data_IF_298927290704
#
_entry.id   IF_298927290704
#
_cell.length_a   1.000
_cell.length_b   1.000
_cell.length_c   1.000
_cell.angle_alpha   90.00
_cell.angle_beta   90.00
_cell.angle_gamma   90.00
#
_symmetry.space_group_name_H-M   'P 1'
#
loop_
_entity.id
_entity.type
_entity.pdbx_description
1 polymer ?
#
# COMPACT_ATOMS: atom_id res chain seq x y z
N UNK A 1 10.45 -13.44 -3.37
CA UNK A 1 10.84 -12.83 -2.27
C UNK A 1 11.41 -13.99 -1.44
N UNK A 2 12.36 -13.17 0.00
CA UNK A 2 12.64 -13.61 0.87
C UNK A 2 11.93 -12.62 1.90
N UNK A 3 11.89 -13.39 3.25
CA UNK A 3 11.90 -12.54 4.45
C UNK A 3 12.95 -12.30 5.30
N UNK A 4 13.67 -11.40 5.09
CA UNK A 4 14.62 -10.95 5.72
C UNK A 4 15.09 -10.77 7.49
N UNK A 5 15.51 -11.75 8.27
CA UNK A 5 15.67 -10.81 9.54
C UNK A 5 16.86 -10.29 10.18
N UNK A 6 17.92 -9.66 8.72
CA UNK A 6 18.97 -8.68 9.15
C UNK A 6 17.67 -7.64 9.60
N UNK A 7 19.06 -6.22 9.28
CA UNK A 7 18.49 -5.07 9.80
C UNK A 7 18.11 -4.12 8.48
N UNK A 8 17.70 -3.28 7.46
CA UNK A 8 18.36 -2.34 6.86
C UNK A 8 19.50 -1.90 6.58
N UNK A 9 20.01 -0.95 7.23
CA UNK A 9 20.74 -0.26 7.67
C UNK A 9 22.07 -1.38 7.91
N UNK A 10 22.12 -2.73 8.29
CA UNK A 10 23.37 -3.63 8.27
C UNK A 10 23.47 -3.94 6.79
N UNK A 11 22.67 -4.36 6.06
CA UNK A 11 22.74 -4.68 4.58
C UNK A 11 23.14 -3.64 3.40
N UNK A 12 23.05 -2.17 4.07
CA UNK A 12 23.28 -1.48 3.31
C UNK A 12 22.05 -0.82 2.85
N UNK A 13 20.95 -0.79 3.24
CA UNK A 13 19.74 0.14 2.29
C UNK A 13 19.62 1.52 3.09
N UNK A 14 18.66 1.95 2.27
CA UNK A 14 18.06 2.97 3.01
C UNK A 14 17.08 3.12 2.54
N UNK A 15 15.67 4.14 3.29
CA UNK A 15 14.72 4.79 2.64
C UNK A 15 15.00 5.86 1.52
N UNK A 16 15.07 5.88 0.44
CA UNK A 16 14.73 7.24 -0.34
C UNK A 16 14.01 8.28 -0.05
N UNK A 17 14.22 9.12 0.07
CA UNK A 17 13.55 10.84 -0.39
C UNK A 17 12.17 10.70 -1.03
N UNK A 18 11.32 10.85 -1.20
CA UNK A 18 10.17 10.87 -1.73
C UNK A 18 10.05 11.78 -2.98
N UNK A 19 11.20 12.25 -3.59
CA UNK A 19 11.30 13.48 -4.43
C UNK A 19 12.58 12.53 -5.23
N UNK A 20 13.21 11.44 -4.98
CA UNK A 20 14.00 10.51 -6.04
C UNK A 20 13.35 10.23 -6.81
N UNK A 21 13.75 9.75 -8.08
CA UNK A 21 13.32 8.81 -8.86
C UNK A 21 12.27 7.57 -8.51
N UNK A 22 10.90 7.47 -8.60
CA UNK A 22 9.87 6.67 -8.80
C UNK A 22 9.84 5.43 -9.52
N UNK A 23 9.54 4.00 -9.39
CA UNK A 23 9.54 2.61 -10.15
C UNK A 23 7.51 3.08 -10.43
N UNK A 24 6.98 3.79 -9.46
CA UNK A 24 5.66 3.96 -9.27
C UNK A 24 4.78 4.47 -8.26
N UNK A 25 3.24 4.50 -8.27
CA UNK A 25 3.16 5.10 -7.24
C UNK A 25 2.12 3.56 -6.77
N UNK A 26 1.08 3.46 -5.11
CA UNK A 26 0.32 2.32 -4.97
C UNK A 26 -0.35 3.28 -4.40
N UNK A 27 -1.93 2.30 -4.74
CA UNK A 27 -3.12 3.23 -4.20
C UNK A 27 -3.90 2.13 -3.94
N UNK A 28 -4.93 1.99 -2.52
CA UNK A 28 -6.14 0.76 -2.95
C UNK A 28 -7.38 1.47 -2.95
N UNK A 29 -8.41 0.76 -3.49
CA UNK A 29 -9.79 1.47 -4.17
C UNK A 29 -10.86 1.59 -3.18
N UNK A 30 -10.85 2.28 -2.67
CA UNK A 30 -11.82 2.41 -1.51
C UNK A 30 -13.52 2.13 -1.55
N UNK A 31 -13.88 1.51 -0.44
CA UNK A 31 -15.09 0.99 -0.50
C UNK A 31 -16.05 0.75 0.65
N UNK A 32 -15.52 0.32 2.07
CA UNK A 32 -16.07 0.28 3.44
C UNK A 32 -16.73 1.49 3.63
N UNK A 33 -18.07 1.31 4.13
CA UNK A 33 -19.20 2.54 4.18
C UNK A 33 -19.65 2.70 5.31
N UNK A 34 -18.49 2.16 6.11
CA UNK A 34 -18.50 3.23 7.81
C UNK A 34 -17.26 4.06 7.80
N UNK A 35 -16.61 4.10 6.83
CA UNK A 35 -15.83 5.49 6.82
C UNK A 35 -16.31 6.20 5.40
N UNK A 36 -16.63 5.58 5.01
CA UNK A 36 -16.76 6.35 2.78
C UNK A 36 -18.37 6.59 2.85
N UNK A 37 -18.74 7.98 3.10
CA UNK A 37 -19.79 7.77 3.07
C UNK A 37 -20.61 7.39 1.48
N UNK A 38 -22.10 7.33 1.27
CA UNK A 38 -22.42 6.48 0.36
C UNK A 38 -21.89 5.15 -0.36
N UNK A 39 -20.93 4.66 0.65
CA UNK A 39 -20.77 3.27 0.05
C UNK A 39 -19.54 3.35 -0.48
N UNK A 40 -18.67 4.91 -0.46
CA UNK A 40 -17.11 4.57 -0.94
C UNK A 40 -17.71 5.46 -2.44
N UNK A 41 -18.76 5.86 -3.23
CA UNK A 41 -19.04 6.42 -4.86
C UNK A 41 -18.26 7.17 -4.94
N UNK A 42 -18.48 8.34 -3.75
CA UNK A 42 -17.56 9.69 -4.05
C UNK A 42 -16.14 9.82 -3.92
N UNK A 43 -15.64 8.37 -3.26
CA UNK A 43 -14.41 8.30 -2.36
C UNK A 43 -13.43 7.72 -4.08
N UNK A 44 -14.50 7.02 -4.55
CA UNK A 44 -14.12 6.23 -5.73
C UNK A 44 -13.86 7.27 -6.72
N UNK A 45 -14.83 7.85 -6.92
CA UNK A 45 -14.26 9.09 -8.23
C UNK A 45 -13.11 10.04 -7.94
N UNK A 46 -12.73 10.41 -6.41
CA UNK A 46 -11.22 10.96 -6.14
C UNK A 46 -10.25 10.51 -6.35
N UNK A 47 -10.52 9.36 -5.90
CA UNK A 47 -9.35 8.12 -6.25
C UNK A 47 -9.16 8.23 -7.65
N UNK A 48 -9.86 8.01 -8.22
CA UNK A 48 -9.87 7.75 -10.09
C UNK A 48 -9.10 8.96 -10.29
N UNK A 49 -9.10 10.31 -10.15
CA UNK A 49 -8.41 11.46 -10.30
C UNK A 49 -7.62 11.63 -10.04
N UNK A 50 -7.26 11.26 -8.86
CA UNK A 50 -5.85 11.01 -8.41
C UNK A 50 -5.43 9.84 -9.06
N UNK A 51 -5.16 8.80 -9.60
CA UNK A 51 -5.07 7.97 -10.74
C UNK A 51 -4.53 8.23 -11.27
N UNK A 52 -5.22 9.02 -12.07
CA UNK A 52 -5.27 9.80 -13.13
C UNK A 52 -4.01 10.87 -13.57
N UNK A 53 -4.37 11.52 -12.30
CA UNK A 53 -2.89 12.64 -12.16
C UNK A 53 -1.40 11.88 -12.24
N UNK A 54 -1.20 11.15 -11.37
CA UNK A 54 -0.19 10.26 -11.25
C UNK A 54 -0.04 10.03 -12.36
N UNK A 55 -0.71 9.19 -12.93
CA UNK A 55 -0.45 7.93 -14.39
C UNK A 55 0.23 8.57 -15.33
N UNK A 56 -0.01 10.11 -15.31
CA UNK A 56 0.69 11.17 -16.57
C UNK A 56 2.34 11.42 -16.02
N UNK A 57 2.89 10.53 -15.05
CA UNK A 57 3.75 10.99 -14.89
C UNK A 57 4.82 9.70 -14.21
N UNK A 58 4.39 8.52 -13.50
CA UNK A 58 4.84 7.04 -13.43
C UNK A 58 3.84 6.04 -13.62
N UNK A 59 3.96 4.77 -13.50
CA UNK A 59 3.38 3.88 -13.04
C UNK A 59 2.65 3.71 -12.25
N UNK A 60 1.26 3.47 -12.20
CA UNK A 60 -0.11 3.51 -10.81
C UNK A 60 -0.22 2.15 -10.67
N UNK A 61 -0.52 1.18 -9.41
CA UNK A 61 -1.32 0.25 -9.21
C UNK A 61 -2.11 0.36 -8.52
N UNK A 62 -3.44 -0.28 -8.76
CA UNK A 62 -4.65 0.21 -7.86
C UNK A 62 -4.99 -1.12 -7.17
N UNK A 63 -4.59 -1.24 -5.70
CA UNK A 63 -4.96 -2.98 -5.41
C UNK A 63 -6.55 -2.64 -4.69
N UNK A 64 -7.63 -3.17 -5.42
CA UNK A 64 -8.67 -3.46 -5.40
C UNK A 64 -9.29 -4.90 -4.84
N UNK A 65 -10.59 -4.72 -3.71
CA UNK A 65 -11.60 -5.99 -3.73
C UNK A 65 -11.84 -6.78 -5.03
N UNK A 66 -12.44 -8.06 -4.40
CA UNK A 66 -12.59 -8.80 -5.44
C UNK A 66 -13.94 -7.88 -5.87
N UNK A 67 -14.54 -7.59 -5.03
CA UNK A 67 -16.20 -6.72 -4.80
C UNK A 67 -15.77 -5.80 -5.92
N UNK A 68 -14.87 -4.46 -5.70
CA UNK A 68 -14.90 -3.63 -6.26
C UNK A 68 -13.27 -4.14 -7.81
N UNK A 69 -13.04 -4.75 -7.87
CA UNK A 69 -11.85 -4.76 -8.61
C UNK A 69 -12.75 -4.67 -10.21
N UNK A 70 -13.73 -4.84 -10.78
CA UNK A 70 -14.59 -4.57 -12.00
C UNK A 70 -15.13 -3.25 -11.81
N UNK A 71 -15.39 -2.72 -10.86
CA UNK A 71 -15.59 -1.16 -10.50
C UNK A 71 -14.08 -0.34 -11.04
N UNK A 72 -13.22 -0.41 -10.40
CA UNK A 72 -11.69 0.04 -10.50
C UNK A 72 -11.58 -0.02 -12.09
N UNK A 73 -11.53 -1.06 -12.42
CA UNK A 73 -11.07 -1.56 -13.83
C UNK A 73 -12.22 -0.35 -15.03
N UNK A 74 -13.58 -0.06 -14.34
CA UNK A 74 -13.90 0.96 -15.30
C UNK A 74 -14.10 2.03 -15.23
N UNK A 75 -13.71 2.44 -14.19
CA UNK A 75 -13.41 3.93 -13.51
C UNK A 75 -12.11 4.72 -13.73
N UNK A 76 -10.94 3.48 -13.48
CA UNK A 76 -9.24 3.49 -14.02
C UNK A 76 -9.19 3.32 -15.73
N UNK A 77 -8.12 4.16 -16.23
CA UNK A 77 -7.54 4.03 -17.69
C UNK A 77 -6.58 2.64 -17.82
N UNK A 78 -6.89 2.07 -19.05
CA UNK A 78 -5.66 0.76 -19.00
C UNK A 78 -4.33 0.71 -18.95
N UNK A 79 -3.92 2.00 -18.78
CA UNK A 79 -2.68 1.81 -18.34
C UNK A 79 -1.99 1.88 -17.02
N UNK A 80 -3.25 1.90 -15.85
CA UNK A 80 -3.21 2.27 -14.76
C UNK A 80 -3.32 0.21 -14.28
N UNK A 81 -2.53 -0.30 -13.61
CA UNK A 81 -2.45 -1.34 -13.33
C UNK A 81 -3.44 -2.05 -12.04
N UNK A 82 -4.41 -2.71 -12.16
CA UNK A 82 -5.28 -3.12 -10.83
C UNK A 82 -4.91 -4.65 -10.95
N UNK A 83 -4.86 -4.69 -9.36
CA UNK A 83 -4.71 -5.94 -9.20
C UNK A 83 -5.56 -6.28 -7.82
N UNK A 84 -6.53 -7.53 -7.85
CA UNK A 84 -6.96 -7.78 -6.76
C UNK A 84 -6.05 -8.42 -5.66
N UNK A 85 -6.74 -7.66 -4.43
CA UNK A 85 -5.97 -7.34 -3.14
C UNK A 85 -6.66 -6.86 -1.74
N UNK A 86 -7.15 -8.06 -0.54
CA UNK A 86 -8.08 -7.82 0.15
C UNK A 86 -7.60 -6.51 1.22
N UNK A 87 -7.97 -5.52 1.57
CA UNK A 87 -7.58 -4.76 2.39
C UNK A 87 -8.63 -4.44 3.62
N UNK A 88 -8.55 -4.12 4.83
CA UNK A 88 -10.09 -3.41 5.92
C UNK A 88 -10.31 -1.37 5.46
N UNK A 89 -9.50 -1.50 5.11
CA UNK A 89 -9.11 0.25 4.46
C UNK A 89 -8.73 0.72 3.33
N UNK A 90 -8.54 1.79 3.20
CA UNK A 90 -7.41 2.61 1.67
C UNK A 90 -6.41 3.34 1.86
N UNK A 91 -5.30 2.72 2.75
CA UNK A 91 -4.31 3.86 3.26
C UNK A 91 -3.12 3.25 2.73
N UNK A 92 -2.92 3.36 1.91
CA UNK A 92 -1.77 2.84 0.83
C UNK A 92 -0.44 3.35 2.05
N UNK A 93 -0.43 4.44 2.15
CA UNK A 93 0.92 5.19 2.50
C UNK A 93 0.79 4.28 3.88
N UNK A 94 0.60 4.04 4.68
CA UNK A 94 0.45 3.59 6.51
C UNK A 94 0.85 1.88 6.39
N UNK A 95 0.33 1.24 5.46
CA UNK A 95 0.70 -0.48 5.56
C UNK A 95 0.49 -1.18 4.31
N UNK A 96 1.22 0.13 3.62
CA UNK A 96 1.86 -1.05 1.93
C UNK A 96 3.44 -0.83 2.28
N UNK A 97 4.53 -1.61 1.59
CA UNK A 97 5.75 -1.69 2.54
C UNK A 97 6.48 -0.22 2.30
N UNK A 98 7.32 0.03 2.84
CA UNK A 98 8.45 1.41 2.90
C UNK A 98 8.66 0.78 2.27
N UNK A 99 9.28 1.01 0.91
CA UNK A 99 10.30 0.57 -0.06
C UNK A 99 11.57 1.26 0.54
N UNK A 100 12.99 0.81 0.28
CA UNK A 100 14.28 0.67 0.62
C UNK A 100 15.34 0.31 -0.12
N UNK A 101 16.49 0.78 -0.70
CA UNK A 101 17.16 0.68 -1.52
C UNK A 101 18.72 0.81 -1.24
N UNK A 102 19.73 0.06 -1.74
CA UNK A 102 21.12 0.41 -1.61
C UNK A 102 22.08 0.69 -3.00
N UNK A 103 20.96 1.29 -4.04
CA UNK A 103 21.50 2.24 -5.48
C UNK A 103 21.25 0.66 -6.43
N UNK A 104 21.61 -0.10 -6.22
CA UNK A 104 21.16 -1.59 -7.47
C UNK A 104 19.95 -2.07 -7.27
N UNK A 105 19.58 -2.27 -5.83
CA UNK A 105 18.03 -3.41 -5.86
C UNK A 105 17.21 -2.73 -4.97
N UNK A 106 15.62 -3.24 -4.99
CA UNK A 106 14.62 -2.24 -3.86
C UNK A 106 14.52 -3.50 -2.81
N UNK A 107 14.05 -3.50 -1.81
CA UNK A 107 13.45 -3.97 -0.74
C UNK A 107 12.26 -3.60 0.05
N UNK A 108 11.29 -4.30 0.42
CA UNK A 108 10.33 -3.53 1.20
C UNK A 108 10.50 -3.79 2.80
N UNK A 109 10.20 -3.25 3.54
CA UNK A 109 9.69 -3.26 5.43
C UNK A 109 8.45 -3.18 5.57
N UNK A 110 7.92 -4.48 6.16
CA UNK A 110 7.02 -4.79 6.57
C UNK A 110 7.07 -4.10 8.23
N UNK A 111 6.18 -3.18 8.54
CA UNK A 111 5.65 -2.52 9.91
C UNK A 111 4.54 -3.41 10.42
N UNK A 112 4.19 -3.62 11.29
CA UNK A 112 2.88 -4.11 12.17
C UNK A 112 1.84 -3.15 11.95
N UNK A 113 1.03 -3.13 11.41
CA UNK A 113 0.25 -2.16 11.48
C UNK A 113 -1.04 -2.84 11.99
N UNK A 114 -1.89 -1.18 13.00
CA UNK A 114 -2.80 -1.71 14.13
C UNK A 114 -4.03 -0.88 13.98
N UNK A 115 -4.33 0.01 13.11
CA UNK A 115 -5.24 0.88 12.46
C UNK A 115 -5.13 2.06 13.33
N UNK A 116 -3.79 2.92 13.61
CA UNK A 116 -3.03 4.15 14.25
C UNK A 116 -4.38 3.88 15.99
N UNK A 117 -3.68 3.11 16.36
CA UNK A 117 -4.03 2.72 17.77
C UNK A 117 -4.21 1.61 18.34
N UNK A 118 -4.89 0.26 17.56
CA UNK A 118 -4.97 -1.20 18.12
C UNK A 118 -6.50 -0.72 18.67
N UNK A 119 -6.88 -1.76 19.92
CA UNK A 119 -7.43 -2.08 20.54
C UNK A 119 -7.79 -0.69 21.57
N UNK A 120 -6.78 -0.20 21.31
CA UNK A 120 -6.86 0.76 22.54
C UNK A 120 -7.49 2.35 21.87
N UNK A 121 -7.17 2.91 21.16
CA UNK A 121 -7.83 4.15 19.73
C UNK A 121 -7.83 3.79 18.89
N UNK A 122 -7.58 2.51 17.86
CA UNK A 122 -7.44 2.56 16.51
C UNK A 122 -8.91 3.05 16.07
N UNK A 123 -8.68 3.14 14.70
CA UNK A 123 -10.11 3.63 14.01
C UNK A 123 -11.19 2.59 13.16
N UNK A 124 -10.66 1.54 13.61
CA UNK A 124 -11.59 0.37 13.12
C UNK A 124 -10.75 -1.01 13.62
N UNK A 125 -12.04 -1.75 13.32
CA UNK A 125 -11.19 -3.24 14.02
C UNK A 125 -11.94 -4.49 13.04
N UNK A 126 -11.75 -5.36 12.24
CA UNK A 126 -10.33 -5.91 12.27
C UNK A 126 -9.26 -5.39 11.44
N UNK A 127 -7.70 -4.80 11.17
CA UNK A 127 -7.21 -4.55 10.18
C UNK A 127 -6.52 -5.98 9.88
N UNK A 128 -6.57 -6.84 10.12
CA UNK A 128 -5.29 -8.34 9.67
C UNK A 128 -5.72 -8.61 8.31
N UNK A 129 -6.06 -7.81 7.54
CA UNK A 129 -5.70 -7.49 5.53
C UNK A 129 -4.96 -6.25 5.36
N UNK A 130 -5.37 -5.14 6.12
CA UNK A 130 -3.88 -4.13 5.74
C UNK A 130 -2.77 -4.67 6.25
N UNK A 131 -2.90 -5.15 7.29
CA UNK A 131 -0.94 -5.62 8.30
C UNK A 131 -1.41 -6.77 7.21
N UNK A 132 -1.27 -6.84 6.51
CA UNK A 132 -0.51 -8.32 5.61
C UNK A 132 -0.26 -7.50 4.50
N UNK A 133 -0.68 -5.95 3.91
CA UNK A 133 -0.77 -5.94 2.67
C UNK A 133 0.77 -5.36 2.46
N UNK A 134 1.64 -5.48 3.11
CA UNK A 134 2.70 -4.97 2.75
C UNK A 134 3.83 -6.22 2.20
N UNK A 135 3.78 -7.67 2.87
CA UNK A 135 3.97 -8.76 2.46
C UNK A 135 3.49 -8.93 1.29
N UNK A 136 1.98 -8.92 0.28
CA UNK A 136 1.39 -8.73 -0.70
C UNK A 136 2.44 -8.37 -1.89
N UNK A 137 2.34 -7.12 -1.26
CA UNK A 137 2.94 -6.11 -2.54
C UNK A 137 4.47 -6.35 -2.74
N UNK A 138 5.12 -6.76 -1.51
CA UNK A 138 6.36 -7.09 -1.76
C UNK A 138 6.46 -8.71 -2.76
N UNK A 139 5.95 -9.30 -2.64
CA UNK A 139 5.64 -10.29 -3.38
C UNK A 139 5.36 -10.17 -4.88
N UNK A 140 4.33 -8.72 -5.16
CA UNK A 140 3.80 -8.85 -6.36
C UNK A 140 4.92 -8.19 -7.23
N UNK A 141 5.69 -7.42 -6.57
CA UNK A 141 6.91 -6.69 -6.90
C UNK A 141 7.96 -7.76 -7.11
N UNK A 142 7.94 -8.78 -7.09
CA UNK A 142 9.11 -9.66 -6.69
C UNK A 142 10.10 -9.09 -6.17
N UNK A 143 10.41 -8.37 -5.08
CA UNK A 143 11.25 -8.15 -4.00
C UNK A 143 11.06 -8.65 -2.47
N UNK A 144 12.80 -8.73 -1.76
CA UNK A 144 13.14 -9.01 -0.40
C UNK A 144 12.28 -8.29 0.60
N UNK A 145 11.77 -8.88 1.71
CA UNK A 145 11.57 -8.11 3.00
C UNK A 145 11.62 -8.55 3.58
N UNK A 146 11.82 -6.92 4.84
CA UNK A 146 12.40 -7.14 5.88
C UNK A 146 11.26 -7.12 6.60
N UNK A 147 11.28 -8.44 7.98
CA UNK A 147 9.67 -8.33 8.13
C UNK A 147 10.20 -7.28 9.98
N UNK A 148 9.57 -6.49 10.15
CA UNK A 148 9.32 -5.95 11.22
C UNK A 148 7.94 -5.49 12.07
N UNK A 149 7.29 -6.92 12.01
CA UNK A 149 5.96 -6.91 12.86
C UNK A 149 6.15 -6.79 14.49
N UNK A 150 7.47 -6.77 14.84
CA UNK A 150 7.75 -6.78 16.37
C UNK A 150 7.25 -5.04 16.42
N UNK A 151 7.26 -4.39 15.81
CA UNK A 151 7.11 -2.76 15.97
C UNK A 151 6.11 -2.45 14.73
N UNK A 152 4.97 -1.16 15.63
CA UNK A 152 4.02 -0.73 15.30
C UNK A 152 4.45 0.40 14.80
N UNK A 153 4.39 0.60 13.48
CA UNK A 153 4.74 1.93 11.94
C UNK A 153 3.83 2.32 11.38
N UNK A 154 3.23 3.08 11.18
CA UNK A 154 2.53 3.90 9.40
C UNK A 154 3.78 4.67 8.98
N UNK A 155 3.33 4.20 8.19
CA UNK A 155 4.49 5.04 6.76
C UNK A 155 4.70 6.18 6.43
N UNK A 156 3.44 7.36 7.07
CA UNK A 156 3.39 8.54 6.92
C UNK A 156 3.02 9.28 8.27
N UNK A 157 3.46 8.45 9.45
CA UNK A 157 4.02 9.48 10.24
C UNK A 157 5.50 10.04 10.91
#
# INVERSE_FOLDING_TARGET
MRVLTSNPRDDGFYMPAEFSKHSGCILIFPERSDSWAYGGYKARKAFAEVCKAIAKSEKVTVCASAEQYENARYLLPDNIRVVEMSSNDSWARDYAPTFVTNGKEIRGINWSFNAWGGLFNGLYFPWDKDDKMARKLCDLYDVDMYDMSGFVLEGGS
#
